data_IF_471182469220
#
_entry.id   IF_471182469220
#
_cell.length_a   1.000
_cell.length_b   1.000
_cell.length_c   1.000
_cell.angle_alpha   90.00
_cell.angle_beta   90.00
_cell.angle_gamma   90.00
#
_symmetry.space_group_name_H-M   'P 1'
#
loop_
_entity.id
_entity.type
_entity.pdbx_description
1 polymer ?
#
# COMPACT_ATOMS: atom_id res chain seq x y z
N UNK A 1 28.68 -19.56 73.11
CA UNK A 1 28.12 -18.37 73.53
C UNK A 1 28.42 -17.21 72.49
N UNK A 2 27.18 -16.43 72.16
CA UNK A 2 27.28 -14.80 71.62
C UNK A 2 28.17 -14.44 71.13
N UNK A 3 28.69 -13.71 70.23
CA UNK A 3 27.92 -12.57 69.67
C UNK A 3 28.27 -12.43 68.01
N UNK A 4 27.18 -12.06 67.29
CA UNK A 4 27.21 -11.42 65.90
C UNK A 4 27.75 -10.07 65.96
N UNK A 5 28.69 -9.62 64.46
CA UNK A 5 28.73 -8.48 64.34
C UNK A 5 28.38 -8.37 62.59
N UNK A 6 27.42 -8.00 62.40
CA UNK A 6 27.19 -7.54 60.94
C UNK A 6 27.96 -6.56 60.31
N UNK A 7 28.85 -6.90 58.98
CA UNK A 7 29.34 -5.62 58.75
C UNK A 7 28.67 -5.84 57.47
N UNK A 8 28.03 -4.67 57.30
CA UNK A 8 27.17 -3.90 55.96
C UNK A 8 28.01 -3.51 55.05
N UNK A 9 28.46 -3.98 54.07
CA UNK A 9 29.54 -3.86 52.81
C UNK A 9 28.02 -3.68 51.42
N UNK A 10 27.88 -1.92 51.71
CA UNK A 10 27.62 -1.61 50.28
C UNK A 10 28.32 -1.64 49.13
N UNK A 11 28.65 -2.68 48.33
CA UNK A 11 29.22 -2.88 47.25
C UNK A 11 28.55 -2.17 46.09
N UNK A 12 27.80 -0.61 45.92
CA UNK A 12 27.38 0.01 45.04
C UNK A 12 27.85 -0.46 43.16
N UNK A 13 27.50 -1.69 42.70
CA UNK A 13 27.59 -1.84 41.83
C UNK A 13 26.66 -0.83 41.05
N UNK A 14 27.65 0.31 39.77
CA UNK A 14 27.36 0.53 38.72
C UNK A 14 27.24 -0.57 37.70
N UNK A 15 25.94 -0.97 37.41
CA UNK A 15 25.52 -1.89 36.18
C UNK A 15 24.98 -0.61 35.03
N UNK A 16 26.12 -0.42 34.13
CA UNK A 16 25.92 0.39 33.13
C UNK A 16 25.48 -1.00 32.12
N UNK A 17 24.01 -0.78 32.21
CA UNK A 17 23.32 -0.93 30.96
C UNK A 17 23.36 -0.57 29.64
N UNK A 18 24.86 -1.09 29.11
CA UNK A 18 24.91 -1.01 27.81
C UNK A 18 23.51 -1.74 26.56
N UNK A 19 22.37 -1.18 26.23
CA UNK A 19 21.76 -1.95 25.32
C UNK A 19 22.72 -1.98 24.08
N UNK A 20 23.16 -3.25 23.75
CA UNK A 20 23.72 -3.65 23.12
C UNK A 20 22.63 -3.78 21.68
N UNK A 21 22.86 -2.64 20.41
CA UNK A 21 21.80 -2.52 19.64
C UNK A 21 22.72 -3.69 18.71
N UNK A 22 22.04 -4.76 18.93
CA UNK A 22 22.88 -5.37 17.51
C UNK A 22 22.50 -4.99 15.87
N UNK A 23 23.28 -4.35 15.92
CA UNK A 23 23.63 -3.90 14.32
C UNK A 23 24.28 -4.86 13.71
N UNK A 24 23.56 -5.99 13.44
CA UNK A 24 23.74 -6.43 12.70
C UNK A 24 24.43 -6.10 10.95
N UNK A 25 25.73 -5.72 10.61
CA UNK A 25 26.22 -4.80 9.72
C UNK A 25 25.42 -5.56 8.50
N UNK A 26 24.62 -5.24 7.52
CA UNK A 26 24.79 -5.53 6.37
C UNK A 26 25.54 -6.01 5.22
N UNK A 27 25.68 -6.95 5.17
CA UNK A 27 27.06 -7.78 4.32
C UNK A 27 26.80 -7.02 3.37
N UNK A 28 28.19 -6.35 3.31
CA UNK A 28 28.12 -5.17 1.99
C UNK A 28 28.00 -6.28 1.16
N UNK A 29 27.73 -6.61 -0.39
CA UNK A 29 28.23 -7.95 -1.24
C UNK A 29 28.57 -6.58 -2.26
N UNK A 30 29.03 -7.15 -3.26
CA UNK A 30 29.82 -6.54 -4.50
C UNK A 30 29.20 -5.42 -5.39
N UNK A 31 29.61 -4.40 -5.41
CA UNK A 31 29.00 -3.16 -6.25
C UNK A 31 29.01 -3.80 -7.64
N UNK A 32 28.18 -3.48 -8.54
CA UNK A 32 27.83 -3.84 -10.03
C UNK A 32 29.00 -3.73 -10.25
N UNK A 33 29.91 -2.08 -10.31
CA UNK A 33 31.37 -1.79 -10.80
C UNK A 33 32.24 -2.68 -10.24
N UNK A 34 31.91 -3.74 -9.45
CA UNK A 34 32.47 -5.41 -9.08
C UNK A 34 32.32 -6.39 -9.39
N UNK A 35 31.53 -6.36 -10.82
CA UNK A 35 30.76 -7.97 -11.01
C UNK A 35 29.84 -8.34 -10.11
N UNK A 36 29.42 -7.80 -9.37
CA UNK A 36 28.26 -8.05 -8.73
C UNK A 36 27.13 -7.47 -9.03
N UNK A 37 26.05 -9.06 -8.55
CA UNK A 37 24.69 -8.25 -8.84
C UNK A 37 24.00 -7.55 -7.72
N UNK A 38 24.55 -6.96 -6.84
CA UNK A 38 24.10 -6.46 -5.15
C UNK A 38 23.07 -5.18 -5.72
N UNK A 39 21.64 -5.90 -5.67
CA UNK A 39 20.62 -4.88 -5.76
C UNK A 39 20.21 -4.63 -3.68
N UNK A 40 20.95 -4.39 -3.08
CA UNK A 40 21.25 -3.36 -2.43
C UNK A 40 21.00 -1.77 -2.23
N UNK A 41 19.45 -1.85 -1.37
CA UNK A 41 19.16 -0.31 -1.56
C UNK A 41 19.28 0.47 -0.80
N UNK A 42 20.15 1.35 -0.36
CA UNK A 42 20.40 2.31 1.03
C UNK A 42 18.49 2.97 1.06
N UNK A 43 18.44 2.13 1.96
CA UNK A 43 16.74 2.54 2.79
C UNK A 43 17.08 4.08 3.24
N UNK A 44 16.59 4.77 2.75
CA UNK A 44 16.63 6.26 3.57
C UNK A 44 15.37 6.19 3.74
N UNK A 45 15.31 6.98 5.40
CA UNK A 45 13.49 6.64 5.84
C UNK A 45 12.76 8.18 5.39
N UNK A 46 11.78 7.65 5.14
CA UNK A 46 10.89 8.66 5.01
C UNK A 46 10.41 9.86 5.51
N UNK A 47 10.24 10.81 4.20
CA UNK A 47 10.37 11.88 4.58
C UNK A 47 8.99 12.44 6.30
N UNK A 48 9.42 13.04 7.55
CA UNK A 48 8.38 13.03 8.05
C UNK A 48 7.49 13.79 7.28
N UNK A 49 5.64 13.55 7.65
CA UNK A 49 4.62 14.40 6.94
C UNK A 49 4.91 16.00 8.14
N UNK A 50 4.61 16.87 7.85
CA UNK A 50 4.24 18.02 8.70
C UNK A 50 3.48 17.61 9.95
N UNK A 51 3.83 18.36 10.71
CA UNK A 51 2.38 17.99 11.59
C UNK A 51 1.40 19.22 11.40
N UNK A 52 -0.10 18.56 11.80
CA UNK A 52 -0.82 19.21 11.46
C UNK A 52 -2.33 19.13 12.29
N UNK A 53 -2.97 20.32 12.96
CA UNK A 53 -3.34 20.37 13.95
C UNK A 53 -4.99 20.57 13.31
N UNK A 54 -5.62 20.10 13.82
CA UNK A 54 -7.24 20.17 13.03
C UNK A 54 -7.61 21.85 13.15
N UNK A 55 -7.35 22.69 14.07
CA UNK A 55 -7.28 23.92 13.99
C UNK A 55 -7.34 24.76 13.09
N UNK A 56 -6.04 23.95 12.44
CA UNK A 56 -5.13 24.85 11.46
C UNK A 56 -5.93 23.82 10.03
N UNK A 57 -6.64 23.50 9.68
CA UNK A 57 -7.15 22.72 8.53
C UNK A 57 -8.52 23.69 8.32
N UNK A 58 -8.56 24.51 7.36
CA UNK A 58 -9.46 25.57 6.74
C UNK A 58 -10.83 24.67 5.82
N UNK A 59 -10.59 23.44 5.16
CA UNK A 59 -11.40 22.77 4.55
C UNK A 59 -10.78 21.60 3.71
N UNK A 60 -10.97 20.79 3.87
CA UNK A 60 -10.89 19.50 3.67
C UNK A 60 -11.79 18.63 2.58
N UNK A 61 -11.40 17.66 2.00
CA UNK A 61 -12.39 17.14 1.25
C UNK A 61 -11.48 15.02 1.06
N UNK A 62 -12.32 13.98 1.14
CA UNK A 62 -12.05 12.78 1.16
C UNK A 62 -12.57 11.99 -0.08
N UNK A 63 -11.67 12.13 -1.04
CA UNK A 63 -11.56 11.64 -2.38
C UNK A 63 -11.35 9.92 -2.44
N UNK A 64 -11.80 9.11 -3.18
CA UNK A 64 -11.62 7.72 -3.44
C UNK A 64 -10.93 7.56 -5.32
N UNK A 65 -9.92 7.69 -5.44
CA UNK A 65 -9.10 7.54 -7.00
C UNK A 65 -8.92 5.92 -7.28
N UNK A 66 -9.26 5.67 -8.57
CA UNK A 66 -8.60 4.37 -9.43
C UNK A 66 -7.19 4.72 -9.82
N UNK A 67 -6.19 4.02 -9.59
CA UNK A 67 -4.89 4.15 -10.12
C UNK A 67 -5.07 3.25 -11.47
N UNK A 68 -4.73 3.22 -12.50
CA UNK A 68 -5.03 2.09 -13.94
C UNK A 68 -3.55 1.05 -14.30
N UNK A 69 -2.89 0.70 -14.11
CA UNK A 69 -1.43 -0.06 -14.33
C UNK A 69 -1.30 -0.45 -16.04
N UNK A 70 -2.76 -0.22 -16.34
CA UNK A 70 -2.21 0.02 -18.16
C UNK A 70 -1.98 1.41 -18.54
N UNK A 71 -2.04 2.20 -18.21
CA UNK A 71 -1.59 3.69 -18.41
C UNK A 71 -0.03 3.93 -18.27
N UNK A 72 0.24 4.22 -19.25
CA UNK A 72 2.47 4.03 -19.11
C UNK A 72 2.65 4.86 -17.68
N UNK A 73 2.27 5.92 -17.60
CA UNK A 73 2.71 6.47 -16.07
C UNK A 73 2.87 5.34 -14.62
N UNK A 74 1.87 4.43 -15.02
CA UNK A 74 1.57 3.44 -14.32
C UNK A 74 2.36 2.23 -14.25
N UNK A 75 3.10 1.77 -15.19
CA UNK A 75 3.34 0.30 -15.61
C UNK A 75 4.25 -0.08 -14.66
N UNK A 76 5.46 0.75 -13.62
CA UNK A 76 5.81 0.54 -12.31
C UNK A 76 5.23 -0.71 -11.34
N UNK A 77 4.22 -0.21 -11.04
CA UNK A 77 3.00 -1.07 -10.59
C UNK A 77 2.59 -2.29 -10.42
N UNK A 78 2.96 -3.00 -12.09
CA UNK A 78 2.91 -4.32 -12.55
C UNK A 78 4.31 -5.10 -12.59
N UNK A 79 5.61 -4.12 -12.64
CA UNK A 79 6.97 -4.65 -12.34
C UNK A 79 6.56 -5.95 -12.30
N UNK A 80 7.36 -7.26 -13.13
CA UNK A 80 7.33 -8.83 -12.56
C UNK A 80 8.11 -8.68 -11.33
N UNK A 81 9.24 -8.44 -11.39
CA UNK A 81 9.95 -8.57 -9.67
C UNK A 81 9.79 -7.98 -8.84
N UNK A 82 9.16 -6.88 -9.16
CA UNK A 82 9.22 -5.24 -8.00
C UNK A 82 7.58 -4.60 -8.12
N UNK A 83 6.68 -5.78 -7.91
CA UNK A 83 5.25 -5.13 -8.14
C UNK A 83 5.39 -4.33 -7.09
N UNK A 84 3.91 -3.09 -6.68
CA UNK A 84 3.62 -2.61 -5.12
C UNK A 84 3.15 -3.67 -4.78
N UNK A 85 2.57 -4.86 -5.27
CA UNK A 85 1.89 -5.73 -4.70
C UNK A 85 2.59 -6.85 -4.12
N UNK A 86 3.72 -7.67 -4.26
CA UNK A 86 4.53 -8.35 -3.55
C UNK A 86 5.25 -7.52 -2.81
N UNK A 87 5.39 -6.27 -2.66
CA UNK A 87 5.96 -5.29 -1.58
C UNK A 87 4.73 -5.69 -0.34
N UNK A 88 3.91 -5.19 -0.66
CA UNK A 88 2.91 -5.34 0.69
C UNK A 88 2.66 -6.49 1.09
N UNK A 89 2.61 -7.31 0.18
CA UNK A 89 2.53 -9.35 0.62
C UNK A 89 3.74 -9.28 1.67
N UNK A 90 5.07 -9.30 1.03
CA UNK A 90 6.43 -9.07 1.93
C UNK A 90 5.81 -8.72 3.55
N UNK A 91 5.65 -7.28 3.32
CA UNK A 91 5.27 -6.96 4.89
C UNK A 91 4.20 -7.48 5.60
N UNK A 92 3.04 -7.92 4.95
CA UNK A 92 2.01 -8.69 5.40
C UNK A 92 2.52 -9.94 5.97
N UNK A 93 2.97 -10.64 5.23
CA UNK A 93 4.13 -11.99 5.92
C UNK A 93 4.69 -11.62 7.28
N UNK A 94 5.99 -10.95 6.68
CA UNK A 94 6.55 -10.41 7.53
C UNK A 94 6.01 -9.78 8.81
N UNK A 95 4.56 -9.51 9.31
CA UNK A 95 4.12 -9.05 10.20
C UNK A 95 4.46 -6.76 10.17
N UNK A 96 5.07 -6.65 9.35
CA UNK A 96 4.73 -5.25 9.38
C UNK A 96 4.30 -4.96 8.87
N UNK A 97 3.51 -4.88 8.54
CA UNK A 97 2.31 -4.38 7.78
C UNK A 97 0.77 -5.00 8.21
N UNK A 98 -0.25 -3.98 8.92
CA UNK A 98 -1.44 -4.96 8.84
C UNK A 98 -2.39 -4.27 7.86
N UNK A 99 -3.11 -5.48 7.24
CA UNK A 99 -4.27 -5.19 6.33
C UNK A 99 -5.58 -5.12 7.07
N UNK A 100 -5.94 -4.22 6.57
CA UNK A 100 -7.38 -4.20 7.13
C UNK A 100 -8.84 -4.81 5.77
N UNK A 101 -9.83 -4.92 6.28
CA UNK A 101 -11.26 -5.29 5.48
C UNK A 101 -11.57 -4.31 4.48
N UNK A 102 -11.80 -4.66 3.19
CA UNK A 102 -12.41 -3.74 2.63
C UNK A 102 -14.24 -3.78 2.50
N UNK A 103 -14.51 -4.11 3.82
CA UNK A 103 -16.10 -3.70 3.99
C UNK A 103 -16.01 -2.74 4.62
N UNK A 104 -15.11 -1.52 5.28
CA UNK A 104 -15.21 -0.54 5.44
C UNK A 104 -14.30 0.85 5.45
N UNK A 105 -14.47 1.94 4.85
CA UNK A 105 -13.41 2.80 4.40
C UNK A 105 -12.74 3.38 5.50
N UNK A 106 -12.76 2.96 7.10
CA UNK A 106 -12.14 3.24 7.99
C UNK A 106 -11.00 2.62 8.74
N UNK A 107 -10.19 1.51 7.97
CA UNK A 107 -9.68 0.92 8.55
C UNK A 107 -9.58 0.02 10.18
N UNK A 108 -10.99 -0.03 10.40
CA UNK A 108 -11.57 -0.46 11.69
C UNK A 108 -10.78 -1.94 11.89
N UNK A 109 -11.35 -2.89 10.91
CA UNK A 109 -11.54 -4.38 10.83
C UNK A 109 -9.77 -4.87 10.70
N UNK A 110 -9.08 -5.67 11.22
CA UNK A 110 -7.78 -5.84 10.57
C UNK A 110 -8.18 -7.19 10.23
N UNK A 111 -7.31 -7.85 9.31
CA UNK A 111 -7.76 -8.88 8.54
C UNK A 111 -6.09 -9.99 8.97
N UNK A 112 -6.33 -11.23 9.39
CA UNK A 112 -5.34 -12.15 9.17
C UNK A 112 -4.61 -12.53 7.99
N UNK A 113 -3.53 -12.73 7.97
CA UNK A 113 -2.93 -13.20 6.44
C UNK A 113 -3.37 -14.22 5.80
N UNK A 114 -3.73 -15.06 6.37
CA UNK A 114 -4.60 -16.27 5.59
C UNK A 114 -5.53 -16.00 4.89
N UNK A 115 -6.51 -15.04 5.72
CA UNK A 115 -7.92 -14.78 5.26
C UNK A 115 -7.29 -14.08 3.69
N UNK A 116 -6.43 -13.67 3.28
CA UNK A 116 -6.14 -12.72 2.13
C UNK A 116 -6.03 -13.85 0.94
N UNK A 117 -4.94 -14.56 2.08
CA UNK A 117 -4.58 -16.05 0.82
C UNK A 117 -5.70 -16.40 0.44
N UNK A 118 -6.47 -16.93 1.67
CA UNK A 118 -7.98 -17.84 0.92
C UNK A 118 -8.93 -16.95 -0.30
N UNK A 119 -8.48 -15.57 -0.43
CA UNK A 119 -9.23 -14.62 -1.49
C UNK A 119 -8.39 -14.31 -2.79
N UNK A 120 -6.72 -14.60 -2.45
CA UNK A 120 -6.08 -14.77 -3.73
C UNK A 120 -6.08 -16.16 -4.62
N UNK A 121 -6.36 -16.98 -3.56
CA UNK A 121 -6.45 -18.74 -4.10
C UNK A 121 -7.61 -19.31 -4.61
N UNK A 122 -7.76 -18.83 -5.92
CA UNK A 122 -8.91 -19.85 -6.13
C UNK A 122 -8.73 -21.38 -6.54
N UNK A 123 -9.34 -22.06 -5.27
CA UNK A 123 -9.16 -23.33 -5.43
C UNK A 123 -9.95 -24.16 -6.47
N UNK A 124 -9.31 -24.21 -7.34
CA UNK A 124 -10.33 -24.91 -8.40
C UNK A 124 -9.56 -26.95 -8.23
N UNK A 125 -10.61 -27.38 -8.34
CA UNK A 125 -10.41 -28.47 -8.24
C UNK A 125 -10.74 -29.91 -9.76
N UNK A 126 -9.22 -30.04 -9.89
CA UNK A 126 -9.32 -30.61 -11.13
C UNK A 126 -9.44 -32.23 -10.25
N UNK A 127 -10.27 -32.86 -11.16
CA UNK A 127 -10.82 -34.33 -11.04
C UNK A 127 -9.42 -35.14 -12.02
N UNK A 128 -8.62 -35.73 -11.50
CA UNK A 128 -7.74 -36.57 -12.48
C UNK A 128 -8.37 -38.04 -12.40
N UNK A 129 -8.01 -38.27 -13.73
CA UNK A 129 -8.10 -40.19 -13.77
C UNK A 129 -6.96 -40.83 -13.31
N UNK A 130 -7.23 -41.35 -12.51
CA UNK A 130 -6.09 -43.14 -12.61
C UNK A 130 -5.75 -43.39 -13.70
N UNK A 131 -4.87 -43.77 -14.28
CA UNK A 131 -4.78 -44.59 -15.70
C UNK A 131 -4.85 -45.87 -15.25
N UNK A 132 -4.71 -46.59 -13.88
CA UNK A 132 -4.73 -47.53 -13.88
C UNK A 132 -5.81 -48.16 -13.18
N UNK A 133 -6.59 -47.44 -12.13
CA UNK A 133 -7.87 -47.77 -11.29
C UNK A 133 -8.87 -47.51 -11.47
N UNK A 134 -9.17 -46.58 -12.74
CA UNK A 134 -10.04 -45.68 -12.93
C UNK A 134 -11.05 -45.19 -11.97
N UNK A 135 -10.23 -44.73 -10.90
CA UNK A 135 -10.53 -44.06 -9.62
C UNK A 135 -10.47 -42.67 -9.74
N UNK A 136 -11.44 -41.65 -9.83
CA UNK A 136 -11.52 -40.06 -9.65
C UNK A 136 -10.48 -39.80 -8.37
N UNK A 137 -9.57 -39.11 -8.64
CA UNK A 137 -8.83 -38.71 -7.82
C UNK A 137 -9.22 -36.79 -7.66
N UNK A 138 -9.48 -36.41 -6.57
CA UNK A 138 -9.41 -34.95 -6.83
C UNK A 138 -8.20 -34.79 -5.93
N UNK A 139 -7.43 -34.09 -7.09
CA UNK A 139 -6.28 -33.40 -6.55
C UNK A 139 -6.82 -31.48 -6.95
N UNK A 140 -6.42 -31.15 -5.25
CA UNK A 140 -6.96 -30.10 -4.98
C UNK A 140 -5.25 -29.09 -5.29
N UNK A 141 -4.99 -28.60 -6.63
CA UNK A 141 -4.31 -27.26 -7.36
C UNK A 141 -4.22 -26.12 -6.19
N UNK A 142 -3.17 -25.97 -5.64
CA UNK A 142 -3.24 -24.34 -5.59
C UNK A 142 -2.66 -23.18 -6.81
N UNK A 143 -3.17 -22.85 -6.98
CA UNK A 143 -2.36 -21.75 -8.28
C UNK A 143 -2.16 -21.16 -7.71
N UNK A 144 -0.29 -20.65 -7.97
CA UNK A 144 0.34 -19.28 -7.18
C UNK A 144 -0.08 -18.60 -7.98
N UNK A 145 -0.38 -17.65 -7.13
CA UNK A 145 -1.34 -16.29 -7.57
C UNK A 145 -0.22 -15.48 -8.05
N UNK A 146 -0.40 -15.38 -9.40
CA UNK A 146 0.13 -14.09 -10.07
C UNK A 146 0.44 -12.33 -9.83
N UNK A 147 1.19 -11.66 -9.24
CA UNK A 147 0.98 -10.41 -9.13
C UNK A 147 0.28 -9.54 -10.38
N UNK A 148 1.07 -10.19 -11.24
CA UNK A 148 0.50 -9.31 -12.70
C UNK A 148 -1.02 -9.20 -13.13
N UNK A 149 -2.02 -10.16 -12.27
CA UNK A 149 -3.61 -10.05 -12.36
C UNK A 149 -4.19 -8.61 -11.50
N UNK A 150 -3.43 -8.04 -10.96
CA UNK A 150 -4.11 -6.79 -10.39
C UNK A 150 -3.07 -5.80 -10.81
N UNK A 151 -4.94 -5.43 -11.79
CA UNK A 151 -4.61 -4.42 -12.79
C UNK A 151 -5.21 -3.15 -12.70
N UNK A 152 -5.84 -2.59 -11.12
CA UNK A 152 -6.30 -1.43 -10.79
C UNK A 152 -5.80 -1.06 -8.93
N UNK A 153 -5.91 -0.27 -8.31
CA UNK A 153 -5.61 -0.01 -7.18
C UNK A 153 -6.64 0.72 -6.90
N UNK A 154 -6.81 1.19 -5.68
CA UNK A 154 -8.03 2.22 -4.99
C UNK A 154 -6.98 3.04 -4.17
N UNK A 155 -6.98 4.06 -4.26
CA UNK A 155 -6.47 5.41 -3.69
C UNK A 155 -8.14 6.08 -2.14
N UNK A 156 -7.28 5.90 -1.47
CA UNK A 156 -7.87 7.19 -0.12
C UNK A 156 -7.43 8.11 -0.22
N UNK A 157 -7.82 9.73 -0.27
CA UNK A 157 -7.04 10.89 -0.10
C UNK A 157 -7.72 11.81 0.89
N UNK A 158 -7.31 12.59 1.47
CA UNK A 158 -7.24 13.90 1.70
C UNK A 158 -6.77 14.70 1.30
N UNK A 159 -7.74 15.63 0.53
CA UNK A 159 -7.35 17.27 0.12
C UNK A 159 -7.72 18.13 1.06
N UNK A 160 -6.69 18.83 1.09
CA UNK A 160 -6.93 19.99 2.27
C UNK A 160 -6.01 21.07 2.40
N UNK A 161 -6.47 22.21 3.16
CA UNK A 161 -5.76 23.47 2.58
C UNK A 161 -5.11 24.03 4.11
N UNK A 162 -3.90 23.82 4.41
CA UNK A 162 -2.94 24.31 5.72
C UNK A 162 -2.93 25.83 5.68
N UNK A 163 -3.64 26.73 6.57
CA UNK A 163 -3.69 27.61 6.50
C UNK A 163 -2.25 28.37 6.94
N UNK A 164 -1.23 27.68 7.58
CA UNK A 164 0.23 27.88 8.41
C UNK A 164 1.01 28.29 6.75
N UNK A 165 0.66 27.34 6.22
CA UNK A 165 1.37 27.41 4.71
C UNK A 165 0.73 27.84 3.59
N UNK A 166 -0.69 27.94 3.95
CA UNK A 166 -1.25 28.44 2.46
C UNK A 166 -1.20 27.92 1.91
N UNK A 167 -0.92 26.21 1.54
CA UNK A 167 -1.20 25.29 0.28
C UNK A 167 -2.49 24.67 0.82
N UNK A 168 -2.57 24.10 -0.74
CA UNK A 168 -2.96 23.15 -0.18
C UNK A 168 -2.72 21.75 -0.48
N UNK A 169 -2.61 20.66 0.18
CA UNK A 169 -1.98 19.86 0.52
C UNK A 169 -2.68 18.17 0.28
N UNK A 170 -2.25 17.63 -0.62
CA UNK A 170 -3.03 15.84 -0.19
C UNK A 170 -2.23 14.98 0.54
N UNK A 171 -2.95 14.32 1.15
CA UNK A 171 -2.39 13.19 1.87
C UNK A 171 -3.29 11.93 1.44
N UNK A 172 -2.09 10.80 1.40
CA UNK A 172 -2.64 9.62 0.96
C UNK A 172 -3.11 8.71 2.45
N UNK A 173 -3.87 8.32 2.69
CA UNK A 173 -4.99 7.62 3.91
C UNK A 173 -4.62 5.76 3.75
N UNK A 174 -5.25 5.33 2.38
CA UNK A 174 -4.50 4.21 2.16
C UNK A 174 -4.79 3.39 0.87
N UNK A 175 -4.26 2.43 0.73
CA UNK A 175 -4.47 1.43 -0.87
C UNK A 175 -5.05 0.22 -0.66
N UNK A 176 -5.41 -0.02 -1.57
CA UNK A 176 -6.21 -1.27 -1.82
C UNK A 176 -5.96 -2.08 -2.85
N UNK A 177 -5.45 -2.96 -3.37
CA UNK A 177 -5.30 -3.55 -4.82
C UNK A 177 -6.74 -4.27 -5.08
N UNK A 178 -7.51 -4.02 -6.39
CA UNK A 178 -8.30 -4.28 -6.73
C UNK A 178 -8.26 -5.61 -7.57
N UNK A 179 -9.21 -6.41 -7.22
CA UNK A 179 -9.44 -7.93 -7.81
C UNK A 179 -10.36 -7.68 -9.03
N UNK A 180 -10.08 -8.27 -10.33
CA UNK A 180 -11.26 -8.25 -11.71
C UNK A 180 -11.21 -10.06 -11.11
N UNK A 181 -12.85 -10.13 -11.06
CA UNK A 181 -12.89 -11.42 -11.20
C UNK A 181 -14.37 -11.66 -12.49
N UNK A 182 -13.79 -12.43 -13.12
CA UNK A 182 -14.93 -13.08 -14.37
C UNK A 182 -16.35 -13.66 -13.91
N UNK A 183 -17.06 -13.31 -14.13
CA UNK A 183 -18.20 -14.77 -13.90
C UNK A 183 -18.17 -15.55 -15.07
N UNK A 184 -18.63 -16.79 -14.05
CA UNK A 184 -18.73 -17.90 -15.13
C UNK A 184 -20.05 -17.85 -16.34
N UNK A 185 -19.43 -18.27 -17.07
CA UNK A 185 -20.08 -18.49 -18.84
C UNK A 185 -20.92 -16.98 -19.11
N UNK A 186 -20.29 -16.42 -20.10
CA UNK A 186 -20.97 -15.90 -21.30
C UNK A 186 -22.03 -14.27 -21.15
N UNK A 187 -21.26 -14.19 -19.60
CA UNK A 187 -21.52 -12.64 -19.90
C UNK A 187 -20.65 -11.75 -19.36
N UNK A 188 -19.88 -11.03 -19.93
CA UNK A 188 -18.58 -10.28 -19.44
C UNK A 188 -18.83 -9.29 -18.58
N UNK A 189 -19.29 -9.42 -17.49
CA UNK A 189 -19.36 -8.54 -16.57
C UNK A 189 -18.45 -8.89 -15.39
N UNK A 190 -17.31 -8.27 -15.56
CA UNK A 190 -16.33 -8.26 -14.73
C UNK A 190 -16.26 -7.54 -13.26
N UNK A 191 -16.59 -8.43 -11.65
CA UNK A 191 -16.69 -7.39 -10.95
C UNK A 191 -15.22 -6.97 -10.29
N UNK A 192 -15.38 -5.66 -9.69
CA UNK A 192 -14.05 -5.12 -9.34
C UNK A 192 -14.02 -4.86 -7.69
N UNK A 193 -13.70 -6.17 -7.05
CA UNK A 193 -13.34 -6.29 -5.54
C UNK A 193 -12.21 -5.47 -4.77
N UNK A 194 -12.11 -4.97 -4.06
CA UNK A 194 -10.69 -4.38 -3.71
C UNK A 194 -10.74 -5.72 -2.30
N UNK A 195 -9.15 -6.52 -2.37
CA UNK A 195 -8.71 -7.47 -1.79
C UNK A 195 -8.83 -7.26 0.13
N UNK A 196 -8.02 -6.42 0.12
CA UNK A 196 -7.73 -5.54 1.50
C UNK A 196 -7.30 -4.30 1.60
N UNK A 197 -7.25 -3.44 2.46
CA UNK A 197 -7.09 -1.90 2.38
C UNK A 197 -5.25 -1.61 3.01
N UNK A 198 -4.44 -0.98 3.35
CA UNK A 198 -3.29 -1.03 4.00
C UNK A 198 -3.63 0.73 4.93
N UNK A 199 -3.19 0.92 5.45
CA UNK A 199 -3.51 2.41 6.06
C UNK A 199 -1.90 2.57 5.55
N UNK A 200 -2.01 3.94 4.77
CA UNK A 200 -0.90 4.37 4.30
C UNK A 200 0.51 5.09 4.94
N UNK A 201 0.28 5.81 6.34
CA UNK A 201 0.77 5.83 7.36
C UNK A 201 1.71 5.23 8.10
N UNK A 202 1.42 3.81 8.36
CA UNK A 202 2.04 2.79 8.89
C UNK A 202 3.12 2.21 7.93
N UNK A 203 2.77 1.92 6.71
CA UNK A 203 3.15 1.55 5.18
C UNK A 203 4.42 2.05 4.92
N UNK A 204 4.24 3.38 5.41
CA UNK A 204 5.70 4.58 4.69
C UNK A 204 6.98 4.42 5.02
N UNK A 205 7.41 3.46 6.09
CA UNK A 205 8.62 3.00 6.66
C UNK A 205 9.24 1.63 5.68
N UNK A 206 8.11 1.09 5.64
CA UNK A 206 8.14 -0.42 4.82
C UNK A 206 8.10 0.09 3.01
N UNK A 207 7.50 0.64 2.81
CA UNK A 207 7.42 0.93 1.26
C UNK A 207 8.77 1.98 1.19
N UNK A 208 9.29 2.47 1.98
CA UNK A 208 10.22 3.24 1.21
C UNK A 208 11.65 2.40 1.25
N UNK A 209 12.16 1.06 2.20
CA UNK A 209 13.00 -0.03 1.72
C UNK A 209 12.64 -0.54 0.30
N UNK A 210 11.62 -0.50 -0.22
CA UNK A 210 11.15 -1.36 -1.71
C UNK A 210 11.45 -0.32 -2.52
N UNK A 211 12.33 -0.47 -3.55
CA UNK A 211 12.91 0.22 -4.98
C UNK A 211 11.52 0.25 -6.17
N UNK A 212 11.38 0.90 -7.09
CA UNK A 212 10.57 0.92 -7.89
C UNK A 212 11.32 1.14 -9.10
N UNK A 213 10.61 -0.21 -9.80
CA UNK A 213 11.25 -0.02 -11.62
C UNK A 213 11.13 1.27 -12.20
N UNK A 214 11.85 1.51 -12.27
CA UNK A 214 11.90 2.97 -13.68
C UNK A 214 12.30 2.45 -15.02
N UNK A 215 11.39 3.09 -15.94
CA UNK A 215 11.94 2.81 -17.43
C UNK A 215 13.14 3.09 -18.27
N UNK A 216 13.50 4.29 -17.52
CA UNK A 216 14.26 5.18 -18.30
C UNK A 216 15.81 4.89 -17.58
N UNK A 217 15.99 4.93 -16.18
CA UNK A 217 17.14 4.84 -15.24
C UNK A 217 17.05 3.32 -14.11
N UNK A 218 17.90 2.62 -14.90
CA UNK A 218 18.27 1.67 -13.65
C UNK A 218 19.04 1.88 -12.73
N UNK A 219 19.49 2.89 -12.39
CA UNK A 219 20.75 3.73 -11.93
C UNK A 219 20.14 4.46 -10.57
N UNK A 220 18.90 5.14 -10.73
CA UNK A 220 17.96 5.92 -10.32
C UNK A 220 16.63 5.25 -9.70
N UNK A 221 17.06 4.41 -8.54
CA UNK A 221 15.90 4.13 -8.20
C UNK A 221 15.48 4.85 -6.91
N UNK A 222 14.20 5.21 -7.41
CA UNK A 222 13.21 5.77 -5.95
C UNK A 222 12.63 4.69 -5.62
N UNK A 223 12.20 4.92 -4.37
CA UNK A 223 11.07 3.78 -3.64
C UNK A 223 10.12 4.20 -3.79
N UNK A 224 8.62 3.03 -3.29
CA UNK A 224 7.33 3.54 -3.40
C UNK A 224 6.87 4.48 -2.80
N UNK A 225 7.38 4.97 -1.06
CA UNK A 225 7.08 5.91 -1.09
C UNK A 225 7.30 7.48 -1.56
N UNK A 226 8.44 7.13 -1.98
CA UNK A 226 9.47 8.62 -3.19
C UNK A 226 7.88 8.66 -3.85
N UNK A 227 7.87 7.62 -4.88
CA UNK A 227 6.17 7.79 -5.91
C UNK A 227 5.38 8.28 -5.64
N UNK A 228 4.38 8.00 -4.51
CA UNK A 228 3.27 8.47 -3.42
C UNK A 228 3.33 9.76 -3.15
N UNK A 229 4.76 9.91 -2.27
CA UNK A 229 5.28 11.12 -1.66
C UNK A 229 5.02 12.18 -2.86
N UNK A 230 5.93 12.30 -4.20
CA UNK A 230 5.77 12.82 -5.13
C UNK A 230 4.97 12.90 -5.96
N UNK A 231 3.58 11.74 -5.58
CA UNK A 231 2.30 11.93 -6.59
C UNK A 231 2.86 11.45 -7.87
N UNK A 232 3.84 10.37 -8.17
CA UNK A 232 4.25 10.04 -10.20
C UNK A 232 2.99 9.16 -10.48
N UNK A 233 2.00 9.22 -10.08
CA UNK A 233 0.96 8.48 -10.73
C UNK A 233 -0.18 9.17 -11.34
N UNK A 234 -1.10 8.14 -12.15
CA UNK A 234 -2.39 9.00 -12.67
C UNK A 234 -3.31 8.04 -12.47
N UNK A 235 -4.22 8.66 -11.90
CA UNK A 235 -5.14 8.15 -11.87
C UNK A 235 -7.05 8.81 -11.74
N UNK A 236 -7.89 8.45 -12.00
CA UNK A 236 -9.33 9.23 -12.01
C UNK A 236 -10.06 9.31 -10.48
N UNK A 237 -11.32 9.67 -10.96
CA UNK A 237 -11.71 9.80 -9.58
C UNK A 237 -12.97 8.86 -9.26
N UNK A 238 -13.10 7.71 -8.50
CA UNK A 238 -14.20 6.89 -8.37
C UNK A 238 -15.41 7.67 -7.73
N UNK A 239 -15.03 8.08 -6.16
CA UNK A 239 -16.03 8.46 -5.16
C UNK A 239 -15.76 10.18 -4.87
N UNK A 240 -16.45 10.60 -4.48
CA UNK A 240 -16.38 11.70 -3.73
C UNK A 240 -16.79 11.61 -2.10
N UNK A 241 -16.40 12.08 -1.46
CA UNK A 241 -17.40 12.25 -0.06
C UNK A 241 -18.30 13.54 0.15
N UNK A 242 -19.61 12.73 -0.48
CA UNK A 242 -20.46 13.63 -0.74
C UNK A 242 -21.60 12.98 0.59
N UNK A 243 -22.70 13.71 0.89
CA UNK A 243 -23.45 13.87 1.60
C UNK A 243 -24.16 12.27 1.69
N UNK A 244 -24.15 12.04 0.79
CA UNK A 244 -25.13 10.59 -0.04
C UNK A 244 -23.95 9.62 0.04
N UNK A 245 -23.27 9.79 -0.30
CA UNK A 245 -21.86 8.67 0.10
C UNK A 245 -21.95 8.04 -1.13
N UNK A 246 -22.48 8.49 -2.19
CA UNK A 246 -22.46 7.58 -3.49
C UNK A 246 -21.05 7.53 -4.60
N UNK A 247 -20.91 6.78 -4.93
CA UNK A 247 -19.83 6.11 -6.24
C UNK A 247 -20.33 6.89 -7.28
N UNK A 248 -19.50 7.40 -8.11
CA UNK A 248 -19.56 8.60 -9.37
C UNK A 248 -20.44 7.58 -10.04
N UNK A 249 -20.36 5.87 -10.28
CA UNK A 249 -20.63 5.05 -11.17
C UNK A 249 -22.16 4.74 -10.45
N UNK A 250 -22.74 5.12 -9.77
CA UNK A 250 -24.56 4.87 -9.18
C UNK A 250 -25.18 5.75 -9.73
N UNK A 251 -24.61 6.96 -10.61
CA UNK A 251 -25.58 8.09 -11.11
C UNK A 251 -25.14 8.85 -12.24
N UNK A 252 -24.21 8.17 -12.85
CA UNK A 252 -23.54 8.27 -14.28
C UNK A 252 -23.39 7.18 -14.58
N UNK A 253 -23.17 7.19 -16.14
CA UNK A 253 -22.60 6.10 -16.89
C UNK A 253 -21.63 6.53 -18.55
N UNK A 254 -20.86 5.73 -18.94
CA UNK A 254 -20.73 6.19 -20.11
C UNK A 254 -19.86 7.92 -19.81
N UNK A 255 -19.55 8.43 -20.68
CA UNK A 255 -18.79 9.59 -21.03
C UNK A 255 -19.29 10.66 -19.92
N UNK A 256 -20.73 10.58 -19.88
CA UNK A 256 -20.70 11.21 -18.53
C UNK A 256 -19.78 11.45 -17.43
N UNK A 257 -19.74 10.06 -16.74
CA UNK A 257 -18.84 9.60 -15.56
C UNK A 257 -17.54 10.28 -15.80
N UNK A 258 -16.45 10.33 -17.06
CA UNK A 258 -15.40 10.43 -17.28
C UNK A 258 -15.54 12.16 -17.07
N UNK A 259 -16.50 12.83 -17.45
CA UNK A 259 -16.39 14.05 -17.72
C UNK A 259 -16.72 14.40 -16.07
N UNK A 260 -17.52 13.88 -15.72
CA UNK A 260 -18.02 14.23 -14.12
C UNK A 260 -16.43 14.17 -13.36
N UNK A 261 -15.75 12.95 -13.39
CA UNK A 261 -14.61 12.40 -12.54
C UNK A 261 -13.35 13.76 -12.93
N UNK A 262 -13.10 14.36 -14.31
CA UNK A 262 -12.53 15.48 -14.51
C UNK A 262 -12.64 16.19 -14.07
N UNK A 263 -14.14 16.98 -14.11
CA UNK A 263 -14.73 18.17 -13.37
C UNK A 263 -14.26 17.92 -11.93
N UNK A 264 -14.50 17.54 -11.24
CA UNK A 264 -14.14 16.95 -9.54
C UNK A 264 -12.61 17.47 -9.62
N UNK A 265 -11.80 16.59 -10.81
CA UNK A 265 -10.46 16.62 -10.10
C UNK A 265 -9.88 17.63 -10.48
N UNK A 266 -10.60 18.78 -11.67
CA UNK A 266 -10.38 20.16 -12.08
C UNK A 266 -10.71 21.09 -10.73
N UNK A 267 -12.13 20.71 -10.34
CA UNK A 267 -12.39 21.42 -9.17
C UNK A 267 -11.53 21.56 -8.05
N UNK A 268 -10.86 20.28 -7.66
CA UNK A 268 -10.08 20.37 -6.39
C UNK A 268 -8.41 20.79 -6.65
N UNK A 269 -7.78 21.17 -8.04
CA UNK A 269 -6.96 22.23 -8.67
C UNK A 269 -6.98 23.56 -8.24
N UNK A 270 -8.70 23.73 -8.78
CA UNK A 270 -8.66 25.16 -8.92
C UNK A 270 -9.19 25.49 -7.50
N UNK A 271 -9.77 24.85 -6.89
CA UNK A 271 -10.14 25.43 -5.19
C UNK A 271 -9.06 26.58 -4.71
N UNK A 272 -8.00 26.27 -4.55
CA UNK A 272 -6.57 27.23 -4.42
C UNK A 272 -7.10 28.44 -4.85
N UNK A 273 -7.43 28.89 -6.03
CA UNK A 273 -7.29 29.86 -6.89
C UNK A 273 -8.33 30.57 -5.92
N UNK A 274 -9.77 29.69 -5.60
CA UNK A 274 -10.40 30.35 -4.93
C UNK A 274 -10.42 31.18 -3.85
N UNK A 275 -9.42 30.27 -2.76
CA UNK A 275 -9.53 30.54 -1.47
C UNK A 275 -8.23 31.90 -1.45
N UNK A 276 -7.69 32.11 -2.66
CA UNK A 276 -6.85 33.39 -2.62
C UNK A 276 -8.00 34.71 -3.35
N UNK A 277 -8.81 33.86 -3.91
CA UNK A 277 -9.61 35.81 -4.60
C UNK A 277 -10.91 36.51 -3.31
N UNK A 278 -10.97 36.38 -2.34
CA UNK A 278 -11.30 36.64 -1.17
C UNK A 278 -10.93 37.70 -0.29
#
# INVERSE_FOLDING_TARGET
MKKWILGLAMLGGMHTLTAQIDHSTPTAGKSWLAGGAQESYLSSPPLPLPALREADILWEKRIWRVIDTREKINFPFRHPAHSLFTALVAGIDSGQLTAYSPADDRFSEPLAPAAIWNRLNQTDTITIIDPITGAYQQQVVTNTFDPARILRWRIQEVWYFDTRHSTQQVRILGLAPLLETTGEEGTTVSYESPLFWINYAEARPWLAQYAVASSDNDHSRSSWEDLFAMRQFSAYVYKENDLLGRRLQDYRSGEDLLRKSKQIDRDLQHRKMDVWSY
#
